data_IF_232656527376
#
_entry.id   IF_232656527376
#
_cell.length_a   1.000
_cell.length_b   1.000
_cell.length_c   1.000
_cell.angle_alpha   90.00
_cell.angle_beta   90.00
_cell.angle_gamma   90.00
#
_symmetry.space_group_name_H-M   'P 1'
#
loop_
_entity.id
_entity.type
_entity.pdbx_description
1 polymer ?
#
# COMPACT_ATOMS: atom_id res chain seq x y z
N UNK A 1 2.45 -14.80 19.45
CA UNK A 1 3.18 -13.08 19.17
C UNK A 1 3.53 -13.15 17.18
N UNK A 2 4.42 -13.63 16.73
CA UNK A 2 4.47 -13.57 15.31
C UNK A 2 3.76 -13.80 14.15
N UNK A 3 3.20 -14.58 14.63
CA UNK A 3 2.08 -15.02 13.98
C UNK A 3 0.78 -14.33 14.09
N UNK A 4 0.48 -13.82 15.47
CA UNK A 4 -0.73 -13.42 15.73
C UNK A 4 -0.67 -11.73 15.31
N UNK A 5 0.82 -11.30 15.30
CA UNK A 5 1.12 -9.85 14.60
C UNK A 5 0.84 -9.88 12.78
N UNK A 6 0.92 -11.09 11.79
CA UNK A 6 0.66 -11.00 10.90
C UNK A 6 -1.11 -11.30 10.68
N UNK A 7 -1.46 -12.22 11.34
CA UNK A 7 -2.79 -12.16 11.23
C UNK A 7 -3.68 -11.15 11.67
N UNK A 8 -2.87 -10.23 12.54
CA UNK A 8 -3.84 -8.61 12.16
C UNK A 8 -3.84 -7.95 11.70
N UNK A 9 -2.90 -7.99 10.75
CA UNK A 9 -2.44 -7.60 9.79
C UNK A 9 -3.36 -8.01 8.75
N UNK A 10 -3.51 -9.17 8.73
CA UNK A 10 -4.34 -10.00 7.76
C UNK A 10 -6.06 -9.53 8.04
N UNK A 11 -6.36 -9.73 9.16
CA UNK A 11 -8.03 -9.45 9.81
C UNK A 11 -7.57 -7.56 9.83
N UNK A 12 -6.88 -6.54 9.37
CA UNK A 12 -7.13 -5.34 8.88
C UNK A 12 -7.08 -5.20 7.66
N UNK A 13 -6.81 -5.93 6.88
CA UNK A 13 -6.82 -5.82 5.17
C UNK A 13 -8.19 -6.80 4.77
N UNK A 14 -8.77 -8.02 5.77
CA UNK A 14 -9.97 -8.11 5.18
C UNK A 14 -11.09 -7.53 5.47
N UNK A 15 -11.02 -6.60 6.54
CA UNK A 15 -11.73 -5.49 6.93
C UNK A 15 -11.88 -4.10 6.29
N UNK A 16 -10.69 -3.99 5.68
CA UNK A 16 -11.11 -3.05 4.37
C UNK A 16 -11.36 -3.73 2.90
N UNK A 17 -11.55 -5.30 3.12
CA UNK A 17 -12.19 -6.08 1.62
C UNK A 17 -11.05 -5.98 0.58
N UNK A 18 -10.35 -6.05 1.11
CA UNK A 18 -8.63 -5.63 0.11
C UNK A 18 -7.88 -7.25 -0.27
N UNK A 19 -8.34 -8.02 -1.04
CA UNK A 19 -7.54 -9.42 -1.03
C UNK A 19 -6.17 -9.16 -1.63
N UNK A 20 -5.40 -10.43 -0.62
CA UNK A 20 -3.68 -10.43 -0.58
C UNK A 20 -3.54 -11.58 -0.65
N UNK A 21 -1.97 -11.88 -0.34
CA UNK A 21 -1.59 -13.10 -0.28
C UNK A 21 -0.50 -12.92 0.60
N UNK A 22 -0.12 -14.01 1.74
CA UNK A 22 0.97 -13.80 2.57
C UNK A 22 2.32 -14.63 2.16
N UNK A 23 3.07 -13.83 2.26
CA UNK A 23 4.47 -14.48 1.35
C UNK A 23 5.85 -14.74 2.67
N UNK A 24 6.12 -15.82 2.59
CA UNK A 24 7.90 -16.16 3.50
C UNK A 24 8.68 -15.67 2.55
N UNK A 25 9.51 -14.33 3.22
CA UNK A 25 10.65 -13.93 2.62
C UNK A 25 11.91 -14.80 2.49
N UNK A 26 12.46 -15.53 1.54
CA UNK A 26 13.53 -15.68 1.29
C UNK A 26 14.83 -15.39 2.14
N UNK A 27 15.53 -16.47 2.55
CA UNK A 27 16.73 -16.12 3.29
C UNK A 27 17.60 -14.83 2.42
N UNK A 28 18.16 -14.94 1.35
CA UNK A 28 19.21 -14.53 0.55
C UNK A 28 18.49 -13.09 0.53
N UNK A 29 16.92 -12.09 0.83
CA UNK A 29 16.50 -11.28 0.76
C UNK A 29 15.77 -10.87 2.85
N UNK A 30 16.22 -11.37 3.35
CA UNK A 30 15.91 -11.29 4.81
C UNK A 30 17.09 -9.70 5.43
N UNK A 31 17.02 -8.85 6.05
CA UNK A 31 17.98 -8.11 6.42
C UNK A 31 18.74 -8.82 7.84
N UNK A 32 19.51 -7.98 7.95
CA UNK A 32 20.92 -8.84 9.38
C UNK A 32 19.72 -9.28 10.15
N UNK A 33 19.04 -8.50 10.93
CA UNK A 33 18.25 -8.31 11.77
C UNK A 33 16.96 -9.42 11.91
N UNK A 34 16.28 -9.78 11.17
CA UNK A 34 14.95 -10.36 10.45
C UNK A 34 15.37 -12.03 10.88
N UNK A 35 15.14 -13.05 11.84
CA UNK A 35 15.42 -14.53 11.77
C UNK A 35 14.26 -15.35 10.92
N UNK A 36 13.08 -14.38 10.58
CA UNK A 36 12.14 -14.64 9.26
C UNK A 36 11.17 -13.27 9.55
N UNK A 37 10.62 -12.86 8.26
CA UNK A 37 10.19 -12.40 7.85
C UNK A 37 8.53 -12.72 6.71
N UNK A 38 7.42 -12.09 7.13
CA UNK A 38 6.18 -12.25 6.08
C UNK A 38 5.71 -11.00 5.78
N UNK A 39 5.73 -11.02 4.23
CA UNK A 39 5.13 -9.58 3.72
C UNK A 39 3.43 -9.70 3.22
N UNK A 40 2.62 -9.37 3.28
CA UNK A 40 1.83 -9.02 3.23
C UNK A 40 1.12 -8.32 1.65
N UNK A 41 1.47 -9.24 0.59
CA UNK A 41 0.69 -8.42 -0.22
C UNK A 41 -0.40 -8.27 -1.15
N UNK A 42 -1.04 -7.45 -0.86
CA UNK A 42 -2.23 -6.91 -1.67
C UNK A 42 -2.39 -6.70 -3.45
N UNK A 43 -3.79 -7.37 -3.84
CA UNK A 43 -3.71 -7.41 -5.24
C UNK A 43 -4.32 -5.67 -5.77
N UNK A 44 -3.72 -5.49 -6.39
CA UNK A 44 -4.02 -4.49 -7.07
C UNK A 44 -4.48 -4.55 -8.52
N UNK A 45 -6.13 -4.76 -8.85
CA UNK A 45 -6.35 -5.64 -10.23
C UNK A 45 -6.12 -4.52 -11.31
N UNK A 46 -6.48 -3.10 -11.22
CA UNK A 46 -6.09 -2.00 -12.06
C UNK A 46 -4.33 -2.38 -12.58
N UNK A 47 -3.23 -2.13 -11.56
CA UNK A 47 -2.30 -2.65 -12.15
C UNK A 47 -1.60 -4.05 -12.62
N UNK A 48 -2.77 -5.24 -12.05
CA UNK A 48 -2.24 -6.54 -12.50
C UNK A 48 -1.27 -7.50 -11.33
N UNK A 49 -1.43 -6.67 -9.91
CA UNK A 49 -0.14 -7.14 -9.54
C UNK A 49 -0.29 -7.29 -8.05
N UNK A 50 0.68 -8.19 -7.61
CA UNK A 50 0.42 -7.95 -5.94
C UNK A 50 1.53 -7.14 -5.70
N UNK A 51 1.27 -6.03 -4.40
CA UNK A 51 2.59 -4.93 -4.11
C UNK A 51 2.12 -5.38 -2.71
N UNK A 52 3.69 -5.27 -2.52
CA UNK A 52 3.45 -5.10 -0.36
C UNK A 52 2.73 -4.33 0.41
N UNK A 53 1.86 -4.25 1.42
CA UNK A 53 1.34 -3.03 1.97
C UNK A 53 2.07 -3.10 3.16
N UNK A 54 2.39 -4.32 3.88
CA UNK A 54 2.86 -4.90 5.39
C UNK A 54 3.91 -5.73 5.08
N UNK A 55 4.73 -5.89 5.89
CA UNK A 55 5.79 -6.51 6.86
C UNK A 55 6.18 -6.66 7.80
N UNK A 56 6.08 -7.89 8.25
CA UNK A 56 6.25 -8.52 9.66
C UNK A 56 7.92 -9.50 9.87
N UNK A 57 7.78 -9.18 10.95
CA UNK A 57 9.58 -9.67 11.45
C UNK A 57 9.59 -10.03 12.83
N UNK A 58 10.51 -11.20 12.84
CA UNK A 58 10.72 -11.21 14.17
C UNK A 58 12.71 -11.25 14.40
N UNK A 59 12.77 -10.39 15.02
CA UNK A 59 14.29 -10.29 15.08
C UNK A 59 14.82 -11.17 16.12
N UNK A 60 14.39 -12.03 16.89
CA UNK A 60 15.09 -12.40 18.43
C UNK A 60 15.53 -11.39 18.84
N UNK A 61 16.55 -11.48 19.78
CA UNK A 61 17.33 -10.73 20.54
C UNK A 61 18.50 -9.89 19.86
N UNK A 62 18.45 -10.42 18.37
CA UNK A 62 19.28 -8.99 17.47
C UNK A 62 19.47 -7.70 17.80
N UNK A 63 18.32 -7.25 17.97
CA UNK A 63 18.15 -5.53 18.20
C UNK A 63 18.30 -5.22 19.84
N UNK A 64 17.86 -6.83 20.39
CA UNK A 64 17.94 -6.31 22.22
C UNK A 64 19.51 -6.43 22.90
N UNK A 65 20.04 -7.46 22.33
CA UNK A 65 21.62 -7.26 22.34
C UNK A 65 22.32 -6.05 22.11
N UNK A 66 22.25 -5.49 20.98
CA UNK A 66 22.79 -4.44 20.42
C UNK A 66 22.43 -2.93 21.61
N UNK A 67 21.16 -2.91 22.15
CA UNK A 67 20.41 -1.83 22.79
C UNK A 67 20.74 -2.58 24.37
N UNK A 68 21.40 -3.76 24.79
CA UNK A 68 21.04 -3.90 26.54
C UNK A 68 19.56 -3.95 26.92
N UNK A 69 18.81 -4.13 26.13
CA UNK A 69 17.61 -4.65 26.77
C UNK A 69 17.09 -6.35 26.92
N UNK A 70 17.55 -6.18 28.50
CA UNK A 70 17.82 -7.42 29.21
C UNK A 70 16.28 -8.08 29.27
N UNK A 71 16.22 -9.71 29.63
CA UNK A 71 15.12 -10.67 30.19
C UNK A 71 15.96 -10.60 31.78
N UNK A 72 15.64 -9.62 32.78
CA UNK A 72 15.73 -10.14 33.99
C UNK A 72 15.37 -11.61 34.63
N UNK A 73 16.05 -11.75 34.97
CA UNK A 73 15.34 -13.47 35.76
C UNK A 73 15.73 -13.14 37.08
N UNK A 74 15.31 -13.46 38.23
CA UNK A 74 15.51 -13.52 39.90
C UNK A 74 16.26 -15.01 40.15
N UNK A 75 15.27 -15.92 39.50
CA UNK A 75 15.64 -16.96 39.80
C UNK A 75 16.97 -18.01 39.64
N UNK A 76 17.67 -17.08 38.83
CA UNK A 76 19.25 -17.97 38.16
C UNK A 76 20.06 -17.10 38.34
N UNK A 77 20.84 -17.24 39.25
CA UNK A 77 22.21 -16.57 39.67
C UNK A 77 23.22 -17.00 38.66
N UNK A 78 24.40 -16.54 38.13
CA UNK A 78 25.52 -16.84 37.30
C UNK A 78 25.03 -17.93 35.90
N UNK A 79 23.52 -17.24 35.11
CA UNK A 79 23.33 -17.73 33.81
C UNK A 79 24.12 -16.47 32.77
N UNK A 80 24.61 -16.67 31.72
CA UNK A 80 24.73 -15.74 30.41
C UNK A 80 23.24 -14.72 30.55
N UNK A 81 23.58 -13.78 30.32
CA UNK A 81 22.49 -12.65 30.40
C UNK A 81 21.51 -12.93 28.94
N UNK A 82 20.56 -13.34 29.20
CA UNK A 82 19.28 -13.67 28.41
C UNK A 82 18.72 -11.65 28.16
N UNK A 83 18.09 -12.15 26.66
CA UNK A 83 17.81 -10.71 26.28
C UNK A 83 16.66 -10.85 25.82
N UNK A 84 15.49 -9.81 25.82
CA UNK A 84 14.16 -10.00 25.31
C UNK A 84 14.32 -10.02 24.07
N UNK A 85 13.17 -10.92 23.28
CA UNK A 85 12.91 -11.23 21.66
C UNK A 85 11.94 -9.66 21.01
N UNK A 86 12.41 -9.21 19.97
CA UNK A 86 11.80 -8.36 19.30
C UNK A 86 11.29 -8.54 18.30
N UNK A 87 10.07 -7.70 18.03
CA UNK A 87 9.36 -8.40 16.93
C UNK A 87 8.84 -7.09 15.87
N UNK A 88 8.51 -7.22 14.87
CA UNK A 88 8.01 -5.11 14.32
C UNK A 88 7.24 -6.15 13.10
N UNK A 89 5.94 -5.16 13.37
CA UNK A 89 5.25 -4.89 11.77
C UNK A 89 4.48 -3.81 11.43
N UNK A 90 4.54 -3.78 10.20
CA UNK A 90 3.96 -2.45 9.72
C UNK A 90 2.45 -2.50 9.61
N UNK A 91 1.46 -1.98 9.94
CA UNK A 91 -0.06 -2.07 10.06
C UNK A 91 -0.43 -1.41 9.27
N UNK A 92 -0.15 -0.03 9.03
CA UNK A 92 -0.73 0.61 8.00
C UNK A 92 0.49 1.12 7.11
N UNK A 93 0.40 1.41 5.62
CA UNK A 93 1.01 2.20 4.88
C UNK A 93 0.56 3.19 3.79
N UNK A 94 -0.25 4.33 4.98
CA UNK A 94 -1.35 4.77 5.02
C UNK A 94 -0.95 5.12 3.31
N UNK A 95 -0.12 5.56 2.39
CA UNK A 95 -0.67 6.11 1.09
C UNK A 95 -0.47 4.98 -0.24
N UNK A 96 -0.18 3.20 0.17
CA UNK A 96 -0.02 2.57 -0.35
C UNK A 96 -1.81 1.92 0.23
N UNK A 97 -1.78 2.12 1.09
CA UNK A 97 -3.25 1.56 1.65
C UNK A 97 -4.58 2.42 1.05
N UNK A 98 -4.52 3.39 0.58
CA UNK A 98 -4.89 4.23 0.04
C UNK A 98 -5.15 4.21 -1.95
N UNK A 99 -3.80 2.91 -2.25
CA UNK A 99 -3.68 3.23 -3.52
C UNK A 99 -4.79 1.73 -3.54
N UNK A 100 -4.56 0.86 -2.96
CA UNK A 100 -4.89 -0.41 -2.90
C UNK A 100 -6.89 -0.48 -2.42
N UNK A 101 -7.18 0.88 -1.77
CA UNK A 101 -8.68 1.15 -1.93
C UNK A 101 -8.96 1.82 -3.03
N UNK A 102 -7.93 2.66 -3.68
CA UNK A 102 -8.65 3.51 -4.49
C UNK A 102 -9.05 2.09 -5.66
N UNK A 103 -8.18 1.31 -6.15
CA UNK A 103 -8.09 0.15 -7.52
C UNK A 103 -9.10 -1.20 -6.99
N UNK A 104 -9.22 -1.28 -5.87
CA UNK A 104 -9.92 -2.61 -5.44
C UNK A 104 -11.72 -1.93 -5.00
N UNK A 105 -12.27 -0.88 -4.54
CA UNK A 105 -13.27 -0.35 -4.27
C UNK A 105 -13.72 0.87 -5.83
N UNK A 106 -13.37 1.31 -6.47
CA UNK A 106 -13.70 1.93 -7.56
C UNK A 106 -15.09 1.60 -8.31
N UNK A 107 -15.25 2.61 -8.99
CA UNK A 107 -17.20 2.45 -9.59
C UNK A 107 -16.73 3.36 -10.70
N UNK A 108 -17.73 2.98 -11.61
CA UNK A 108 -17.98 4.35 -12.54
C UNK A 108 -17.99 5.86 -12.23
N UNK A 109 -18.33 5.89 -11.07
CA UNK A 109 -18.94 7.62 -10.59
C UNK A 109 -17.71 7.89 -9.80
N UNK A 110 -17.26 6.61 -8.60
CA UNK A 110 -16.23 7.54 -7.71
C UNK A 110 -15.19 6.19 -6.98
N UNK A 111 -15.57 6.03 -5.79
CA UNK A 111 -14.69 4.95 -5.15
C UNK A 111 -15.75 5.30 -3.83
N UNK A 112 -16.02 4.00 -3.67
CA UNK A 112 -16.57 3.23 -2.54
C UNK A 112 -16.10 3.51 -1.28
N UNK A 113 -16.28 3.99 -0.44
CA UNK A 113 -15.81 3.89 1.18
C UNK A 113 -15.76 2.84 1.99
N UNK A 114 -14.61 1.76 2.02
CA UNK A 114 -14.64 0.65 2.87
C UNK A 114 -15.38 1.08 4.15
N UNK A 115 -16.72 -0.20 4.52
CA UNK A 115 -17.66 -0.42 5.43
C UNK A 115 -16.56 0.26 7.07
N UNK A 116 -15.65 -0.63 7.81
CA UNK A 116 -15.32 0.06 8.57
C UNK A 116 -14.43 1.38 8.74
N UNK A 117 -14.37 2.09 7.53
CA UNK A 117 -13.55 3.45 7.55
C UNK A 117 -14.84 4.78 7.69
N UNK A 118 -16.22 4.10 7.33
CA UNK A 118 -17.08 5.36 7.05
C UNK A 118 -17.19 5.39 8.69
N UNK A 119 -17.26 5.08 9.63
CA UNK A 119 -17.38 5.98 11.12
C UNK A 119 -16.24 7.06 11.17
N UNK A 120 -15.36 7.23 10.15
CA UNK A 120 -14.46 8.20 10.69
C UNK A 120 -14.74 9.23 9.76
N UNK A 121 -15.07 8.89 7.98
CA UNK A 121 -14.75 9.94 7.43
C UNK A 121 -16.10 11.39 7.67
N UNK A 122 -15.92 12.33 7.01
CA UNK A 122 -16.72 13.47 7.04
C UNK A 122 -18.44 13.07 6.37
N UNK A 123 -19.21 13.50 6.94
CA UNK A 123 -20.88 13.02 6.40
C UNK A 123 -20.73 13.44 4.68
N UNK A 124 -19.81 13.52 4.26
CA UNK A 124 -20.21 14.16 2.88
C UNK A 124 -19.47 12.87 2.00
N UNK A 125 -18.35 12.37 2.86
CA UNK A 125 -17.89 11.18 2.29
C UNK A 125 -17.97 9.83 2.60
N UNK A 126 -18.98 9.96 3.35
CA UNK A 126 -19.23 8.34 3.96
C UNK A 126 -19.59 6.63 2.69
N UNK A 127 -20.50 7.28 1.67
CA UNK A 127 -21.19 6.46 0.54
C UNK A 127 -19.36 6.26 -0.76
N UNK A 128 -19.88 7.51 -1.84
CA UNK A 128 -18.97 7.05 -2.53
C UNK A 128 -18.19 8.42 -2.12
N UNK A 129 -17.09 8.19 -2.84
CA UNK A 129 -15.86 9.87 -2.96
C UNK A 129 -16.20 10.04 -4.46
N UNK A 130 -16.98 10.90 -5.03
CA UNK A 130 -17.15 10.99 -6.44
C UNK A 130 -15.54 11.32 -7.56
N UNK A 131 -15.77 10.79 -8.54
CA UNK A 131 -14.98 11.49 -9.09
C UNK A 131 -14.88 12.94 -9.94
N UNK A 132 -13.86 14.22 -9.68
CA UNK A 132 -14.42 15.62 -10.10
C UNK A 132 -13.58 15.58 -10.98
N UNK A 133 -12.36 15.38 -11.53
CA UNK A 133 -12.05 15.19 -12.61
C UNK A 133 -12.28 13.87 -13.37
N UNK A 134 -11.90 14.04 -15.06
CA UNK A 134 -11.80 13.33 -15.82
C UNK A 134 -10.28 12.63 -15.76
N UNK A 135 -9.92 11.32 -16.37
CA UNK A 135 -8.78 10.46 -16.68
C UNK A 135 -8.00 11.28 -16.92
N UNK A 136 -6.66 11.83 -16.40
CA UNK A 136 -5.79 12.36 -17.16
C UNK A 136 -5.13 11.78 -18.43
N UNK A 137 -5.20 10.58 -18.93
CA UNK A 137 -5.40 9.71 -20.28
C UNK A 137 -6.70 10.43 -21.33
N UNK A 138 -7.88 10.42 -20.68
CA UNK A 138 -8.88 11.05 -21.53
C UNK A 138 -8.38 12.49 -21.78
N UNK A 139 -8.05 13.57 -20.68
CA UNK A 139 -7.37 14.91 -20.98
C UNK A 139 -6.23 14.68 -22.54
N UNK A 140 -5.33 13.69 -22.25
CA UNK A 140 -4.25 13.53 -23.35
C UNK A 140 -4.52 13.50 -24.37
N UNK A 141 -5.46 12.60 -24.76
CA UNK A 141 -6.35 12.16 -26.09
C UNK A 141 -6.90 13.55 -26.47
N UNK A 142 -7.81 13.83 -25.79
CA UNK A 142 -8.32 14.80 -26.16
C UNK A 142 -7.97 16.15 -26.33
N UNK A 143 -6.57 16.60 -26.04
CA UNK A 143 -5.58 17.29 -26.17
C UNK A 143 -4.72 17.22 -27.60
N UNK A 144 -4.55 15.65 -27.83
CA UNK A 144 -3.96 15.33 -29.12
C UNK A 144 -4.83 15.59 -29.95
N UNK A 145 -6.34 15.20 -29.62
CA UNK A 145 -7.21 15.11 -31.48
C UNK A 145 -7.27 16.72 -31.72
N UNK A 146 -7.21 17.59 -30.37
CA UNK A 146 -7.37 18.83 -30.47
C UNK A 146 -6.64 19.71 -31.44
N UNK A 147 -4.89 19.12 -31.11
CA UNK A 147 -3.75 20.14 -31.46
C UNK A 147 -3.76 19.09 -33.16
N UNK A 148 -4.24 18.07 -33.77
CA UNK A 148 -4.58 17.30 -35.03
C UNK A 148 -5.72 18.25 -35.55
N UNK A 149 -6.50 18.67 -35.04
CA UNK A 149 -7.46 19.29 -36.35
C UNK A 149 -7.44 19.96 -36.09
N UNK A 150 -6.89 21.57 -35.17
CA UNK A 150 -5.84 22.73 -35.72
C UNK A 150 -4.83 22.90 -36.61
N UNK A 151 -4.26 21.70 -36.16
CA UNK A 151 -2.96 21.52 -37.84
C UNK A 151 -4.12 21.06 -38.60
N UNK A 152 -4.90 20.51 -38.95
CA UNK A 152 -5.70 20.69 -40.27
C UNK A 152 -5.93 21.63 -40.78
N UNK A 153 -7.09 22.46 -39.92
CA UNK A 153 -7.34 23.67 -40.65
C UNK A 153 -6.44 24.38 -40.93
N UNK A 154 -5.08 24.66 -40.13
CA UNK A 154 -4.13 25.52 -40.97
C UNK A 154 -3.50 25.59 -41.64
N UNK A 155 -3.56 23.92 -42.88
CA UNK A 155 -3.76 23.42 -43.51
C UNK A 155 -4.05 23.74 -45.11
N UNK A 156 -5.48 23.95 -44.78
CA UNK A 156 -6.60 23.88 -46.07
C UNK A 156 -6.95 25.70 -45.97
N UNK A 157 -5.93 26.79 -45.36
CA UNK A 157 -6.03 27.80 -45.42
C UNK A 157 -5.30 28.20 -47.00
N UNK A 158 -6.34 28.83 -47.69
CA UNK A 158 -5.56 28.60 -49.10
C UNK A 158 -4.27 30.18 -49.64
N UNK A 159 -3.31 30.11 -49.23
CA UNK A 159 -2.79 30.97 -49.72
C UNK A 159 -3.45 32.26 -50.37
N UNK A 160 -3.77 33.22 -49.54
CA UNK A 160 -4.69 34.25 -50.42
C UNK A 160 -3.08 35.70 -51.22
N UNK A 161 -3.82 35.10 -52.45
CA UNK A 161 -2.41 36.06 -53.39
C UNK A 161 -2.27 37.75 -53.24
N UNK A 162 -1.37 38.04 -52.99
CA UNK A 162 -1.07 39.43 -52.76
C UNK A 162 -0.55 39.98 -53.97
N UNK A 163 -1.04 40.95 -54.78
CA UNK A 163 -1.26 41.52 -55.78
C UNK A 163 0.03 42.69 -55.62
#
# INVERSE_FOLDING_TARGET
>A
MFDEMIGNAEEFCQKLGIPYRVVSIVSGALNNAAAKKHDLEAWFPASGAFRELVSCSNCLDYQSRRLLIRYGQTKKMNAQTEYVHMLNATMCAVTRVICAILENHQTETGVVVPEALRPFMPPAFREPIPFVKPAPVDEAETKKQRKHREGMEKKDEPASKEQ
#
